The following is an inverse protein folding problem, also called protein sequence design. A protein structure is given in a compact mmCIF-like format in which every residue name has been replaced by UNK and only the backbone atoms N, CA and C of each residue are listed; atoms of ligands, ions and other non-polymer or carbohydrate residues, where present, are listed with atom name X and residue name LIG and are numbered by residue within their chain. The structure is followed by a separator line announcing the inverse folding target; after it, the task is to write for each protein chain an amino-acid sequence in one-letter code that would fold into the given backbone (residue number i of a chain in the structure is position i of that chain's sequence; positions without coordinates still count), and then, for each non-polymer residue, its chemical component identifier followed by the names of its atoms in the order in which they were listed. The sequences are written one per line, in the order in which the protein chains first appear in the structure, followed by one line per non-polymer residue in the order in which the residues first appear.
data_IF_405752004871
#
_entry.id   IF_405752004871
#
_cell.length_a   1.000
_cell.length_b   1.000
_cell.length_c   1.000
_cell.angle_alpha   90.00
_cell.angle_beta   90.00
_cell.angle_gamma   90.00
#
_symmetry.space_group_name_H-M   'P 1'
#
loop_
_entity.id
_entity.type
_entity.pdbx_description
1 polymer ?
#
# COMPACT_ATOMS: atom_id res chain seq x y z
N UNK A 1 9.18 7.42 -28.26
CA UNK A 1 8.60 7.09 -27.22
C UNK A 1 9.50 7.00 -26.13
N UNK A 2 8.48 7.21 -24.65
CA UNK A 2 9.35 7.73 -23.24
C UNK A 2 10.42 6.65 -22.97
N UNK A 3 11.40 6.57 -22.52
CA UNK A 3 12.20 5.40 -21.63
C UNK A 3 11.86 4.87 -20.64
N UNK A 4 10.90 5.79 -20.06
CA UNK A 4 9.79 5.23 -18.72
C UNK A 4 8.64 4.42 -19.57
N UNK A 5 8.13 4.69 -20.79
CA UNK A 5 7.27 3.64 -21.39
C UNK A 5 7.92 2.63 -21.85
N UNK A 6 9.30 2.38 -22.75
CA UNK A 6 9.66 1.26 -22.49
C UNK A 6 10.59 0.46 -21.65
N UNK A 7 10.98 0.82 -19.97
CA UNK A 7 10.96 0.06 -19.28
C UNK A 7 10.02 -0.76 -18.70
N UNK A 8 8.76 0.01 -18.25
CA UNK A 8 7.55 -0.24 -18.36
C UNK A 8 6.70 -1.57 -18.54
N UNK A 9 7.20 -1.53 -20.39
CA UNK A 9 6.75 -2.49 -21.61
C UNK A 9 7.70 -3.37 -20.90
N UNK A 10 9.33 -3.94 -21.10
CA UNK A 10 9.92 -4.27 -20.35
C UNK A 10 9.84 -5.26 -19.23
N UNK A 11 9.93 -4.70 -18.39
CA UNK A 11 9.11 -4.96 -16.71
C UNK A 11 7.36 -6.15 -17.37
N UNK A 12 6.61 -5.45 -17.71
CA UNK A 12 5.54 -6.11 -18.10
C UNK A 12 5.76 -7.66 -18.93
N UNK A 13 6.96 -7.50 -19.70
CA UNK A 13 7.40 -8.67 -20.41
C UNK A 13 8.31 -9.15 -19.82
N UNK A 14 8.67 -8.99 -18.93
CA UNK A 14 9.55 -10.16 -17.75
C UNK A 14 11.39 -9.80 -18.48
N UNK A 15 11.58 -8.91 -19.17
CA UNK A 15 12.56 -8.60 -20.03
C UNK A 15 13.94 -7.78 -18.95
N UNK A 16 13.41 -7.47 -18.08
CA UNK A 16 14.50 -6.98 -16.84
C UNK A 16 13.79 -7.06 -15.58
N UNK A 17 14.64 -7.58 -14.77
CA UNK A 17 14.22 -7.65 -13.67
C UNK A 17 15.07 -6.79 -12.28
N UNK A 18 14.93 -6.73 -10.93
CA UNK A 18 15.24 -6.10 -9.93
C UNK A 18 16.20 -7.31 -8.54
N UNK A 19 17.00 -7.09 -8.63
CA UNK A 19 17.53 -8.76 -7.13
C UNK A 19 17.10 -7.56 -5.86
N UNK A 20 15.84 -7.75 -5.74
CA UNK A 20 15.17 -7.56 -4.53
C UNK A 20 15.78 -8.74 -3.08
N UNK A 21 16.20 -9.66 -3.54
CA UNK A 21 16.43 -10.94 -2.52
C UNK A 21 17.78 -10.47 -2.18
N UNK A 22 18.91 -10.06 -3.06
CA UNK A 22 20.36 -10.06 -2.85
C UNK A 22 20.66 -8.43 -2.46
N UNK A 23 20.15 -8.09 -2.14
CA UNK A 23 19.66 -6.05 -1.81
C UNK A 23 18.70 -6.81 -0.19
N UNK A 24 18.40 -7.44 0.42
CA UNK A 24 17.54 -7.58 0.85
C UNK A 24 18.03 -7.16 2.52
N UNK A 25 19.19 -7.02 3.17
CA UNK A 25 19.86 -6.47 4.11
C UNK A 25 19.79 -5.28 3.72
N UNK A 26 19.69 -4.27 3.12
CA UNK A 26 19.26 -2.82 3.07
C UNK A 26 18.34 -2.46 3.16
N UNK A 27 17.15 -3.59 2.31
CA UNK A 27 15.92 -3.32 2.81
C UNK A 27 15.30 -3.42 4.04
N UNK A 28 15.61 -4.53 4.90
CA UNK A 28 15.55 -4.75 5.84
C UNK A 28 16.46 -3.53 6.78
N UNK A 29 17.47 -3.75 7.28
CA UNK A 29 17.98 -2.12 7.38
C UNK A 29 17.07 -0.53 7.70
N UNK A 30 17.20 -0.21 6.42
CA UNK A 30 16.00 0.76 5.65
C UNK A 30 14.51 0.14 6.55
N UNK A 31 14.11 -0.76 6.95
CA UNK A 31 12.69 -0.49 7.37
C UNK A 31 12.96 -0.97 8.76
N UNK A 32 13.70 -1.41 8.97
CA UNK A 32 13.91 -1.57 10.88
C UNK A 32 14.52 0.48 10.65
N UNK A 33 14.86 0.86 10.15
CA UNK A 33 15.37 2.26 11.11
C UNK A 33 13.69 3.17 10.91
N UNK A 34 13.09 2.86 9.39
CA UNK A 34 12.07 3.44 9.49
C UNK A 34 10.54 3.00 10.78
N UNK A 35 10.78 1.72 11.04
CA UNK A 35 10.22 1.19 12.27
C UNK A 35 10.40 1.45 13.71
N UNK A 36 11.90 1.97 13.77
CA UNK A 36 12.39 2.20 15.17
C UNK A 36 11.90 4.10 15.34
N UNK A 37 12.03 4.94 14.08
CA UNK A 37 11.61 6.09 13.97
C UNK A 37 9.98 6.21 14.66
N UNK A 38 9.09 5.89 14.12
CA UNK A 38 7.76 5.33 14.04
C UNK A 38 7.52 4.67 15.83
N UNK A 39 8.35 3.72 16.13
CA UNK A 39 8.12 3.51 17.71
C UNK A 39 8.43 4.51 18.91
N UNK A 40 9.76 5.41 18.33
CA UNK A 40 9.49 6.17 18.74
C UNK A 40 8.80 7.51 19.14
N UNK A 41 8.64 7.84 17.80
CA UNK A 41 7.48 8.95 17.56
C UNK A 41 6.05 8.36 18.44
N UNK A 42 5.85 7.45 18.62
CA UNK A 42 4.65 6.76 19.26
C UNK A 42 5.07 7.26 21.14
N UNK A 43 5.88 6.64 21.47
CA UNK A 43 6.36 6.84 22.51
C UNK A 43 6.81 8.25 23.31
N UNK A 44 7.28 8.87 22.24
CA UNK A 44 7.64 9.87 22.77
C UNK A 44 6.63 11.32 22.95
N UNK A 45 5.38 11.08 21.49
CA UNK A 45 4.74 12.36 21.11
C UNK A 45 2.89 11.63 21.60
N UNK A 46 2.72 10.34 21.48
CA UNK A 46 1.55 9.79 21.62
C UNK A 46 1.09 9.43 20.55
N UNK A 47 -0.56 9.10 20.37
CA UNK A 47 -1.46 9.60 19.72
C UNK A 47 -2.71 10.59 20.06
N UNK A 48 -3.07 11.33 19.40
CA UNK A 48 -3.98 12.34 19.27
C UNK A 48 -5.02 11.65 19.36
N UNK A 49 -5.71 11.56 20.26
CA UNK A 49 -7.00 10.85 20.33
C UNK A 49 -8.57 11.94 19.69
N UNK A 50 -8.87 11.56 18.60
CA UNK A 50 -10.11 12.22 18.62
C UNK A 50 -11.12 12.45 19.81
N UNK A 51 -11.92 13.37 19.63
CA UNK A 51 -13.60 12.74 20.40
C UNK A 51 -14.09 11.89 20.70
N UNK A 52 -13.90 10.98 19.39
CA UNK A 52 -14.78 9.78 19.83
C UNK A 52 -14.07 9.03 20.44
N UNK A 53 -13.04 9.22 21.04
CA UNK A 53 -12.45 8.40 21.72
C UNK A 53 -12.36 9.07 23.02
N UNK A 54 -11.62 10.40 23.23
CA UNK A 54 -11.90 10.86 24.76
C UNK A 54 -12.99 11.40 25.15
N UNK A 55 -13.98 11.93 24.41
CA UNK A 55 -14.94 12.79 24.84
C UNK A 55 -14.55 14.06 24.40
N UNK A 56 -15.55 14.73 24.31
CA UNK A 56 -15.80 16.30 24.20
C UNK A 56 -17.15 16.85 24.20
N UNK A 57 -16.57 18.01 23.18
CA UNK A 57 -17.71 18.82 22.58
C UNK A 57 -17.37 19.38 21.36
N UNK A 58 -18.44 19.36 20.22
CA UNK A 58 -18.74 19.77 19.14
C UNK A 58 -19.32 21.17 19.12
N UNK A 59 -19.09 22.46 18.80
CA UNK A 59 -19.64 23.79 18.54
C UNK A 59 -19.89 24.00 16.89
N UNK A 60 -21.20 23.83 16.72
CA UNK A 60 -21.91 24.26 15.05
C UNK A 60 -21.78 25.81 15.11
N UNK A 61 -21.23 26.64 14.43
CA UNK A 61 -21.74 27.91 14.14
C UNK A 61 -22.57 28.95 13.58
N UNK A 62 -23.32 29.99 13.35
CA UNK A 62 -24.51 29.94 12.55
C UNK A 62 -23.81 29.47 10.91
N UNK A 63 -24.95 30.21 10.15
CA UNK A 63 -24.62 29.76 8.82
C UNK A 63 -23.78 31.47 8.36
N UNK A 64 -22.92 31.50 7.38
CA UNK A 64 -22.06 32.49 7.14
C UNK A 64 -21.43 32.91 8.31
N UNK A 65 -20.63 32.35 9.02
CA UNK A 65 -20.17 32.65 10.07
C UNK A 65 -18.56 33.59 9.31
N UNK A 66 -18.28 34.84 9.97
CA UNK A 66 -17.16 36.00 9.21
C UNK A 66 -16.23 35.43 9.66
N UNK A 67 -16.18 34.54 10.71
CA UNK A 67 -14.71 33.96 11.15
C UNK A 67 -13.57 33.26 10.23
N UNK A 68 -12.63 33.24 10.10
CA UNK A 68 -11.75 32.46 9.11
C UNK A 68 -11.69 30.73 10.08
N UNK A 69 -11.33 29.57 9.71
CA UNK A 69 -11.32 28.74 10.31
C UNK A 69 -9.96 28.55 11.24
N UNK A 70 -8.87 29.34 10.99
CA UNK A 70 -7.83 29.55 12.07
C UNK A 70 -7.95 30.37 13.06
N UNK A 71 -8.69 31.52 12.88
CA UNK A 71 -9.47 32.22 13.92
C UNK A 71 -10.21 31.39 14.83
N UNK A 72 -11.04 30.95 14.09
CA UNK A 72 -11.58 30.05 15.38
C UNK A 72 -11.46 29.20 16.14
N UNK A 73 -10.60 28.36 15.50
CA UNK A 73 -9.49 27.45 15.79
C UNK A 73 -8.47 27.95 17.17
N UNK A 74 -8.28 29.43 16.84
CA UNK A 74 -7.21 30.17 17.75
C UNK A 74 -8.46 30.38 19.01
N UNK A 75 -9.38 30.87 18.47
CA UNK A 75 -10.20 31.20 19.99
C UNK A 75 -10.93 30.07 20.72
N UNK A 76 -11.17 28.40 19.96
CA UNK A 76 -11.50 27.27 20.45
C UNK A 76 -9.80 26.88 21.39
N UNK A 77 -9.26 27.11 20.78
CA UNK A 77 -7.94 26.66 21.94
C UNK A 77 -7.75 28.05 23.12
N UNK A 78 -7.85 28.93 23.06
CA UNK A 78 -7.55 29.69 24.21
C UNK A 78 -9.18 29.49 24.85
N UNK A 79 -10.63 29.29 24.87
CA UNK A 79 -11.11 29.05 25.62
C UNK A 79 -11.18 27.91 26.27
N UNK A 80 -10.62 26.90 25.47
CA UNK A 80 -10.86 25.15 26.21
C UNK A 80 -9.61 24.74 26.97
N UNK A 81 -8.30 25.45 25.91
CA UNK A 81 -7.03 25.28 27.02
C UNK A 81 -6.80 23.68 26.37
N UNK A 82 -7.51 23.31 25.35
CA UNK A 82 -7.20 21.95 24.39
C UNK A 82 -6.85 22.50 22.97
N UNK A 83 -6.07 21.63 21.78
CA UNK A 83 -6.45 21.80 20.99
C UNK A 83 -7.48 21.79 20.08
N UNK A 84 -7.60 22.36 19.36
CA UNK A 84 -9.42 22.24 18.42
C UNK A 84 -9.19 22.56 16.74
N UNK A 85 -9.99 21.59 16.50
CA UNK A 85 -9.50 21.10 14.73
C UNK A 85 -11.29 22.09 14.22
N UNK A 86 -10.84 23.10 13.34
CA UNK A 86 -11.86 23.42 12.87
C UNK A 86 -11.97 23.45 11.40
N UNK A 87 -13.51 23.28 10.86
CA UNK A 87 -14.02 22.55 9.33
C UNK A 87 -14.75 23.56 9.29
N UNK A 88 -14.38 24.03 7.96
CA UNK A 88 -16.03 24.79 7.22
C UNK A 88 -16.99 24.09 6.54
N UNK A 89 -17.80 24.48 6.85
CA UNK A 89 -19.28 23.80 6.20
C UNK A 89 -19.35 24.43 5.00
N UNK A 90 -20.40 23.66 3.59
CA UNK A 90 -20.72 24.03 2.80
C UNK A 90 -21.48 25.37 2.58
N UNK A 91 -22.31 25.17 3.94
CA UNK A 91 -22.96 26.50 4.26
C UNK A 91 -22.57 27.71 4.50
N UNK A 92 -21.14 27.92 5.02
CA UNK A 92 -20.22 28.68 5.39
C UNK A 92 -20.32 28.76 7.06
N UNK A 93 -20.96 27.85 7.55
CA UNK A 93 -20.61 27.75 9.26
C UNK A 93 -19.56 27.05 9.29
N UNK A 94 -19.05 27.01 10.78
CA UNK A 94 -17.72 26.52 10.77
C UNK A 94 -18.45 25.46 11.90
N UNK A 95 -17.91 24.02 12.26
CA UNK A 95 -17.53 22.75 12.97
C UNK A 95 -16.22 23.21 13.81
N UNK A 96 -16.70 23.11 15.08
CA UNK A 96 -15.47 23.25 16.12
C UNK A 96 -15.31 22.00 16.68
N UNK A 97 -14.09 21.26 17.06
CA UNK A 97 -14.64 20.19 17.57
C UNK A 97 -12.98 19.97 18.92
N UNK A 98 -13.34 19.98 19.96
CA UNK A 98 -12.49 20.07 21.20
C UNK A 98 -12.85 18.63 21.64
N UNK A 99 -11.77 17.56 21.88
CA UNK A 99 -11.99 16.51 22.22
C UNK A 99 -11.26 16.88 23.92
N UNK A 100 -11.74 16.13 24.92
CA UNK A 100 -11.15 15.77 26.12
C UNK A 100 -11.61 16.76 27.16
N UNK A 101 -12.58 17.46 26.67
CA UNK A 101 -13.20 18.69 27.35
C UNK A 101 -14.51 17.55 28.51
N UNK A 102 -14.57 18.48 29.38
CA UNK A 102 -15.78 18.13 30.73
C UNK A 102 -17.12 18.69 29.61
N UNK A 103 -18.27 17.94 30.19
CA UNK A 103 -19.27 18.56 29.83
C UNK A 103 -20.18 19.74 30.58
N UNK A 104 -19.56 19.95 31.78
CA UNK A 104 -20.00 21.03 32.44
C UNK A 104 -19.09 22.18 31.74
N UNK A 105 -18.37 22.08 31.48
CA UNK A 105 -17.36 23.03 30.94
C UNK A 105 -17.54 23.89 29.36
N UNK A 106 -18.31 22.74 28.94
CA UNK A 106 -18.57 22.71 27.25
C UNK A 106 -19.70 24.20 27.11
N UNK A 107 -20.57 24.55 28.28
CA UNK A 107 -21.45 25.82 28.13
C UNK A 107 -20.99 27.40 28.25
N UNK A 108 -19.64 27.11 28.98
CA UNK A 108 -18.22 27.61 29.56
C UNK A 108 -17.37 28.26 28.44
N UNK A 109 -17.63 27.19 27.86
CA UNK A 109 -16.24 27.14 26.63
C UNK A 109 -17.24 27.98 25.22
N UNK A 110 -18.83 27.08 25.21
CA UNK A 110 -19.68 27.88 23.97
C UNK A 110 -19.69 29.21 24.37
N UNK A 111 -19.89 29.79 25.35
CA UNK A 111 -20.41 31.08 25.66
C UNK A 111 -19.29 32.28 25.22
N UNK A 112 -18.16 31.82 25.59
CA UNK A 112 -16.44 32.21 25.54
C UNK A 112 -16.38 32.37 23.71
N UNK A 113 -16.83 31.41 23.18
CA UNK A 113 -16.70 31.14 21.61
C UNK A 113 -17.73 32.34 21.22
N UNK A 114 -19.02 32.41 21.79
CA UNK A 114 -20.03 33.20 21.49
C UNK A 114 -19.33 34.74 21.01
N UNK A 115 -18.76 35.19 22.47
CA UNK A 115 -18.40 36.24 22.55
C UNK A 115 -17.40 36.77 21.29
N UNK A 116 -16.31 35.83 21.66
CA UNK A 116 -14.97 35.83 20.46
C UNK A 116 -15.63 36.05 19.12
N UNK A 117 -16.55 35.25 18.47
CA UNK A 117 -17.08 35.04 17.06
C UNK A 117 -18.37 36.01 16.85
N UNK A 118 -18.96 37.37 18.06
CA UNK A 118 -19.63 37.83 18.01
C UNK A 118 -20.62 37.73 17.60
N UNK A 119 -20.97 36.25 17.44
CA UNK A 119 -22.47 35.67 17.40
C UNK A 119 -23.56 35.26 18.80
N UNK A 120 -24.88 34.91 18.62
CA UNK A 120 -25.16 34.66 19.57
C UNK A 120 -24.90 33.61 20.11
N UNK A 121 -25.02 33.55 21.64
CA UNK A 121 -24.63 31.79 22.16
C UNK A 121 -25.86 30.70 22.14
N UNK A 122 -26.88 31.29 21.55
CA UNK A 122 -27.63 30.44 21.40
C UNK A 122 -28.32 29.82 19.68
N UNK A 123 -27.01 30.80 18.82
CA UNK A 123 -27.04 30.13 17.84
C UNK A 123 -25.90 29.72 18.08
N UNK A 124 -25.15 29.53 18.66
CA UNK A 124 -24.25 27.33 18.44
C UNK A 124 -24.33 26.98 18.83
N UNK A 125 -24.45 25.83 18.43
CA UNK A 125 -24.94 24.47 18.72
C UNK A 125 -24.41 23.61 19.36
N UNK A 126 -24.21 23.06 20.76
CA UNK A 126 -23.30 22.07 21.29
C UNK A 126 -23.68 20.98 21.05
N UNK A 127 -22.48 20.02 20.65
CA UNK A 127 -23.02 18.70 20.38
C UNK A 127 -22.23 17.77 21.65
N UNK A 128 -22.82 17.14 22.59
CA UNK A 128 -21.63 16.28 23.56
C UNK A 128 -21.72 14.84 23.24
N UNK A 129 -19.87 14.75 23.49
CA UNK A 129 -19.77 13.18 23.07
C UNK A 129 -19.16 12.62 24.84
N UNK A 130 -19.89 12.07 25.09
CA UNK A 130 -19.72 11.22 26.77
C UNK A 130 -18.63 10.79 26.50
N UNK A 131 -17.61 10.85 27.71
CA UNK A 131 -16.84 9.74 28.09
C UNK A 131 -16.70 8.24 28.24
N UNK A 132 -17.93 7.54 28.39
CA UNK A 132 -18.30 6.48 28.54
C UNK A 132 -18.61 5.87 26.91
N UNK A 133 -19.10 7.02 25.79
CA UNK A 133 -18.62 6.73 24.67
C UNK A 133 -17.99 6.36 23.78
N UNK A 134 -16.95 7.22 24.34
CA UNK A 134 -15.16 7.02 23.54
C UNK A 134 -14.61 5.63 24.00
N UNK A 135 -14.56 5.58 25.64
CA UNK A 135 -14.77 3.86 25.84
C UNK A 135 -15.15 2.91 25.44
N UNK A 136 -16.40 2.71 24.81
CA UNK A 136 -16.90 1.65 24.25
C UNK A 136 -16.59 1.21 22.92
N UNK A 137 -16.19 2.87 21.95
CA UNK A 137 -15.78 2.66 20.35
C UNK A 137 -14.57 2.33 20.66
N UNK A 138 -13.38 2.98 21.52
CA UNK A 138 -12.11 2.66 21.90
C UNK A 138 -11.99 1.47 21.70
N UNK A 139 -12.55 0.79 23.16
CA UNK A 139 -12.03 -1.05 23.30
C UNK A 139 -13.38 -1.87 22.05
N UNK A 140 -13.99 -1.58 21.25
CA UNK A 140 -14.58 -2.24 20.17
C UNK A 140 -13.65 -1.92 18.75
N UNK A 141 -12.92 -0.74 18.41
CA UNK A 141 -11.68 -0.52 17.86
C UNK A 141 -10.72 -1.82 17.90
N UNK A 142 -10.22 -1.97 19.38
CA UNK A 142 -9.08 -2.62 19.80
C UNK A 142 -9.42 -3.85 19.38
N UNK A 143 -10.59 -4.31 19.91
CA UNK A 143 -10.96 -6.36 19.65
C UNK A 143 -11.21 -6.36 18.11
N UNK A 144 -11.64 -5.12 17.35
CA UNK A 144 -11.95 -5.53 16.10
C UNK A 144 -10.35 -5.45 15.41
N UNK A 145 -9.37 -5.37 15.69
CA UNK A 145 -8.33 -5.12 15.25
C UNK A 145 -7.71 -6.41 15.71
N UNK A 146 -7.82 -7.13 16.82
CA UNK A 146 -7.00 -8.18 17.62
C UNK A 146 -7.89 -9.56 16.80
N UNK A 147 -9.27 -8.99 16.22
CA UNK A 147 -9.71 -10.38 15.64
C UNK A 147 -9.90 -10.26 14.75
N UNK A 148 -9.81 -9.45 13.65
CA UNK A 148 -9.04 -9.76 12.18
C UNK A 148 -7.64 -9.83 12.39
N UNK A 149 -6.70 -9.64 13.34
CA UNK A 149 -5.34 -10.30 13.06
C UNK A 149 -5.40 -11.74 13.27
N UNK A 150 -5.79 -12.31 14.50
CA UNK A 150 -6.03 -13.64 14.28
C UNK A 150 -6.80 -14.51 13.39
N UNK A 151 -7.88 -14.06 12.70
CA UNK A 151 -8.66 -14.32 11.69
C UNK A 151 -7.48 -14.57 9.78
N UNK A 152 -6.48 -13.33 10.18
CA UNK A 152 -5.52 -13.43 9.10
C UNK A 152 -4.67 -14.08 8.82
N UNK A 153 -3.73 -14.45 10.30
CA UNK A 153 -3.20 -15.67 11.19
C UNK A 153 -3.38 -16.91 10.47
N UNK A 154 -4.73 -17.62 10.86
CA UNK A 154 -5.67 -18.69 10.64
C UNK A 154 -5.88 -18.73 8.77
N UNK A 155 -5.83 -17.72 8.13
CA UNK A 155 -6.40 -17.82 6.81
C UNK A 155 -4.81 -17.92 6.46
N UNK A 156 -4.05 -17.45 6.59
CA UNK A 156 -2.71 -17.43 5.81
C UNK A 156 -2.20 -18.73 6.28
N UNK A 157 -1.99 -19.36 7.56
CA UNK A 157 -1.92 -20.71 8.24
C UNK A 157 -2.76 -21.82 7.13
N UNK A 158 -3.79 -21.73 6.72
CA UNK A 158 -4.62 -22.50 5.90
C UNK A 158 -4.20 -22.39 3.90
N UNK A 159 -4.12 -21.12 4.16
CA UNK A 159 -3.00 -21.17 2.64
C UNK A 159 -2.22 -21.16 2.29
N UNK A 160 -1.00 -21.06 2.86
CA UNK A 160 -0.18 -20.99 3.18
C UNK A 160 1.09 -22.04 4.25
N UNK A 161 2.14 -22.07 3.63
CA UNK A 161 3.05 -22.91 4.91
C UNK A 161 3.37 -21.99 6.21
N UNK A 162 3.99 -22.24 7.30
CA UNK A 162 3.65 -21.59 8.53
C UNK A 162 4.59 -20.59 8.12
N UNK A 163 5.91 -20.68 7.38
CA UNK A 163 6.95 -19.58 7.07
C UNK A 163 6.67 -18.46 6.54
N UNK A 164 6.07 -18.80 5.66
CA UNK A 164 5.49 -17.95 4.75
C UNK A 164 4.36 -17.04 6.01
N UNK A 165 3.23 -17.68 5.97
CA UNK A 165 2.57 -17.05 7.00
C UNK A 165 2.72 -16.12 8.46
N UNK A 166 4.10 -16.50 8.82
CA UNK A 166 4.98 -15.85 9.97
C UNK A 166 5.68 -14.73 9.00
N UNK A 167 5.80 -14.46 8.17
CA UNK A 167 6.39 -13.41 6.85
C UNK A 167 5.72 -12.82 6.88
N UNK A 168 4.67 -13.04 6.25
CA UNK A 168 3.42 -11.88 5.84
C UNK A 168 2.95 -11.54 7.03
N UNK A 169 2.91 -12.33 8.38
CA UNK A 169 2.31 -11.70 9.77
C UNK A 169 3.57 -10.58 10.25
N UNK A 170 4.75 -10.61 9.91
CA UNK A 170 5.55 -9.63 10.30
C UNK A 170 5.67 -8.27 9.26
N UNK A 171 5.03 -8.81 7.99
CA UNK A 171 4.65 -7.45 7.25
C UNK A 171 3.54 -6.80 7.41
N UNK A 172 2.33 -7.36 8.05
CA UNK A 172 1.83 -6.68 8.22
C UNK A 172 1.85 -5.75 9.78
N UNK A 173 2.50 -6.43 11.04
CA UNK A 173 2.83 -5.58 11.47
C UNK A 173 3.74 -4.48 11.40
N UNK A 174 4.64 -4.56 10.35
CA UNK A 174 5.44 -3.19 10.04
C UNK A 174 4.58 -2.21 9.53
N UNK A 175 3.48 -2.99 8.67
CA UNK A 175 2.43 -1.92 8.17
C UNK A 175 1.72 -0.99 9.33
N UNK A 176 1.14 -1.96 10.10
CA UNK A 176 0.74 -1.15 11.28
C UNK A 176 1.46 0.06 12.08
N UNK A 177 2.61 -0.22 12.42
CA UNK A 177 3.66 0.31 12.90
C UNK A 177 3.96 1.56 12.27
N UNK A 178 4.14 1.81 10.60
CA UNK A 178 4.59 2.51 10.03
C UNK A 178 3.09 3.73 10.31
N UNK A 179 1.75 3.06 9.78
CA UNK A 179 0.55 3.44 9.67
C UNK A 179 0.63 4.30 10.82
N UNK A 180 1.05 3.85 12.61
CA UNK A 180 0.31 4.23 13.44
C UNK A 180 1.45 5.17 13.84
N UNK A 181 2.55 5.18 13.41
CA UNK A 181 3.64 5.60 13.92
C UNK A 181 3.79 7.25 13.06
N UNK A 182 3.68 7.21 11.96
CA UNK A 182 3.40 8.57 11.04
C UNK A 182 2.17 9.11 11.79
N UNK A 183 1.16 8.55 12.24
CA UNK A 183 -0.08 9.73 12.83
C UNK A 183 0.71 10.32 14.17
N UNK A 184 1.06 9.32 15.11
CA UNK A 184 2.33 9.93 16.15
C UNK A 184 3.08 10.89 16.03
N UNK A 185 3.91 10.56 15.04
CA UNK A 185 5.30 11.55 14.37
C UNK A 185 4.37 13.08 13.64
N UNK A 186 3.35 12.74 13.14
CA UNK A 186 2.73 14.67 12.60
C UNK A 186 1.68 15.22 13.98
N UNK A 187 1.38 13.90 14.32
CA UNK A 187 -0.29 14.49 15.49
C UNK A 187 -1.47 14.36 14.96
N UNK A 188 -1.45 13.50 14.15
CA UNK A 188 -2.80 13.89 13.14
C UNK A 188 -3.76 12.66 14.24
N UNK A 189 -5.04 13.29 14.41
CA UNK A 189 -5.89 12.67 15.04
C UNK A 189 -6.17 11.25 14.89
N UNK A 190 -6.51 10.22 15.63
CA UNK A 190 -6.80 9.12 15.55
C UNK A 190 -8.30 9.10 16.10
N UNK A 191 -9.69 8.66 14.86
CA UNK A 191 -10.43 8.91 15.16
C UNK A 191 -11.19 6.88 14.75
N UNK A 192 -12.53 6.98 14.99
CA UNK A 192 -13.09 5.73 14.40
C UNK A 192 -12.80 5.31 12.79
N UNK A 193 -12.97 6.35 12.23
CA UNK A 193 -12.69 6.53 10.93
C UNK A 193 -10.98 6.03 10.06
N UNK A 194 -9.89 6.34 11.31
CA UNK A 194 -8.75 6.03 11.17
C UNK A 194 -8.58 4.47 11.23
N UNK A 195 -9.47 3.86 12.59
CA UNK A 195 -9.55 2.57 12.62
C UNK A 195 -9.91 1.67 11.62
N UNK A 196 -10.80 2.14 10.81
CA UNK A 196 -11.56 2.01 9.30
C UNK A 196 -10.74 1.74 8.45
N UNK A 197 -9.69 2.69 8.83
CA UNK A 197 -8.92 3.07 7.38
C UNK A 197 -8.00 1.61 7.01
N UNK A 198 -7.01 1.68 8.76
CA UNK A 198 -6.04 0.82 9.15
C UNK A 198 -6.75 -0.58 9.18
N UNK A 199 -7.77 -0.71 9.11
CA UNK A 199 -8.51 -2.55 8.28
C UNK A 199 -8.36 -2.82 7.32
N UNK A 200 -8.76 -1.69 6.39
CA UNK A 200 -9.10 -1.64 5.10
C UNK A 200 -7.49 -1.90 4.63
N UNK A 201 -6.55 -1.07 4.86
CA UNK A 201 -5.39 -1.34 4.60
C UNK A 201 -4.83 -2.58 4.60
N UNK A 202 -4.68 -3.14 5.69
CA UNK A 202 -4.60 -4.46 6.46
C UNK A 202 -4.67 -5.61 5.25
N UNK A 203 -6.25 -5.23 4.75
CA UNK A 203 -6.68 -6.59 3.69
C UNK A 203 -6.34 -6.54 2.27
N UNK A 204 -6.13 -4.70 2.24
CA UNK A 204 -5.35 -4.79 0.82
C UNK A 204 -3.61 -5.27 0.91
N UNK A 205 -3.01 -4.88 2.09
CA UNK A 205 -1.30 -5.38 1.79
C UNK A 205 -1.37 -6.80 1.95
N UNK A 206 -2.53 -7.11 2.70
CA UNK A 206 -2.91 -9.08 2.77
C UNK A 206 -2.71 -9.68 1.38
N UNK A 207 -3.76 -8.80 0.09
CA UNK A 207 -3.94 -9.10 -0.74
C UNK A 207 -2.86 -9.56 -1.63
N UNK A 208 -1.96 -8.16 -1.69
CA UNK A 208 -0.32 -8.22 -2.93
C UNK A 208 0.14 -9.26 -1.92
N UNK A 209 0.95 -9.89 -0.89
CA UNK A 209 1.55 -10.94 -0.36
C UNK A 209 1.10 -12.09 -1.01
N UNK A 210 -0.53 -12.34 -0.71
CA UNK A 210 -1.12 -13.47 -0.71
C UNK A 210 -0.85 -13.56 -2.97
N UNK A 211 -0.06 -12.72 -3.43
CA UNK A 211 -0.53 -13.07 -4.53
C UNK A 211 1.13 -13.38 -4.89
N UNK A 212 1.88 -12.32 -4.26
CA UNK A 212 3.47 -12.70 -4.64
C UNK A 212 4.02 -14.31 -3.97
N UNK A 213 2.87 -14.70 -2.80
CA UNK A 213 3.59 -15.86 -2.36
C UNK A 213 2.74 -17.08 -2.90
N UNK A 214 2.03 -16.56 -3.46
CA UNK A 214 0.83 -17.63 -4.53
C UNK A 214 2.06 -17.85 -5.92
N UNK A 215 2.86 -17.28 -6.36
CA UNK A 215 3.67 -17.15 -7.28
C UNK A 215 5.00 -17.96 -6.87
N UNK A 216 5.36 -17.59 -5.89
CA UNK A 216 6.38 -18.20 -5.02
C UNK A 216 6.17 -20.00 -5.00
N UNK A 217 4.88 -19.75 -4.50
CA UNK A 217 4.93 -21.41 -3.90
C UNK A 217 4.30 -21.77 -5.09
N UNK A 218 3.95 -21.57 -6.16
CA UNK A 218 3.73 -22.54 -7.51
C UNK A 218 5.19 -22.79 -7.65
N UNK A 219 6.07 -21.46 -8.15
CA UNK A 219 7.27 -21.72 -8.47
C UNK A 219 8.46 -22.46 -8.24
N UNK A 220 8.40 -22.85 -6.50
CA UNK A 220 8.80 -23.56 -5.79
C UNK A 220 8.26 -24.71 -5.73
N UNK A 221 7.78 -25.19 -6.54
CA UNK A 221 7.03 -26.70 -6.84
C UNK A 221 8.15 -27.32 -6.91
N UNK A 222 8.79 -28.60 -5.87
CA UNK A 222 9.56 -29.46 -6.62
C UNK A 222 10.56 -29.02 -7.25
N UNK A 223 10.95 -27.62 -6.05
CA UNK A 223 12.55 -27.40 -6.43
C UNK A 223 13.50 -27.63 -5.94
N UNK A 224 13.96 -28.72 -4.59
CA UNK A 224 14.80 -29.73 -4.58
C UNK A 224 15.33 -30.84 -5.34
N UNK A 225 14.60 -30.98 -6.51
CA UNK A 225 14.43 -31.79 -7.69
C UNK A 225 15.71 -31.52 -8.97
N UNK A 226 15.77 -29.77 -9.27
CA UNK A 226 16.49 -29.53 -9.56
C UNK A 226 17.56 -28.81 -9.42
N UNK A 227 18.85 -28.19 -9.95
CA UNK A 227 20.36 -27.93 -9.75
C UNK A 227 20.12 -26.77 -10.41
N UNK A 228 19.45 -25.23 -11.00
CA UNK A 228 19.60 -24.70 -11.78
C UNK A 228 19.60 -23.28 -10.99
N UNK A 229 18.67 -23.13 -9.81
CA UNK A 229 18.42 -22.04 -9.01
C UNK A 229 17.76 -22.29 -7.56
N UNK A 230 18.61 -21.49 -6.96
CA UNK A 230 18.76 -21.83 -5.59
C UNK A 230 16.79 -20.99 -4.78
N UNK A 231 16.76 -21.40 -3.51
CA UNK A 231 15.18 -20.99 -3.21
C UNK A 231 15.38 -19.45 -3.24
N UNK A 232 16.13 -18.78 -3.22
CA UNK A 232 16.20 -17.47 -3.16
C UNK A 232 16.22 -16.93 -4.59
N UNK A 233 16.74 -17.19 -5.52
CA UNK A 233 16.61 -17.26 -7.13
C UNK A 233 15.45 -17.45 -7.51
N UNK A 234 14.57 -18.39 -7.16
CA UNK A 234 13.33 -18.16 -7.63
C UNK A 234 12.13 -17.09 -6.51
N UNK A 235 12.55 -16.61 -5.36
CA UNK A 235 11.76 -16.18 -4.84
C UNK A 235 12.21 -14.48 -5.20
N UNK A 236 13.48 -13.98 -5.62
CA UNK A 236 13.47 -12.74 -6.54
C UNK A 236 12.43 -12.99 -8.41
N UNK A 237 12.58 -13.87 -8.67
CA UNK A 237 11.93 -14.41 -9.96
C UNK A 237 10.41 -14.10 -9.34
N UNK A 238 9.87 -14.35 -8.42
CA UNK A 238 8.23 -14.50 -7.84
C UNK A 238 8.12 -12.76 -7.93
N UNK A 239 9.11 -11.68 -7.06
CA UNK A 239 8.53 -10.67 -6.61
C UNK A 239 8.54 -10.51 -8.14
N UNK A 240 9.42 -10.27 -9.51
CA UNK A 240 9.75 -10.10 -10.69
C UNK A 240 8.33 -10.17 -11.40
N UNK A 241 7.79 -10.95 -11.41
CA UNK A 241 7.04 -11.68 -12.10
C UNK A 241 5.93 -10.95 -11.68
N UNK A 242 5.69 -10.92 -10.20
CA UNK A 242 4.22 -10.29 -10.18
C UNK A 242 4.26 -8.80 -9.43
N UNK A 243 5.64 -8.19 -9.66
CA UNK A 243 5.74 -6.25 -9.35
C UNK A 243 5.22 -5.38 -10.37
N UNK A 244 4.47 -5.88 -11.69
CA UNK A 244 3.99 -4.81 -12.28
C UNK A 244 2.42 -4.30 -11.94
N UNK A 245 1.88 -6.40 -11.78
CA UNK A 245 0.32 -6.20 -11.33
C UNK A 245 0.53 -5.66 -9.89
N UNK A 246 1.45 -5.81 -9.20
CA UNK A 246 1.49 -5.45 -7.40
C UNK A 246 1.13 -3.73 -7.39
N UNK A 247 2.16 -3.10 -8.89
CA UNK A 247 2.77 -1.48 -8.40
C UNK A 247 1.16 -1.19 -9.22
N UNK A 248 0.76 -1.74 -10.18
CA UNK A 248 -0.57 -1.32 -11.10
C UNK A 248 -1.55 -1.39 -10.14
N UNK A 249 -2.07 -2.31 -9.34
CA UNK A 249 -2.89 -2.33 -8.17
C UNK A 249 -2.72 -1.73 -7.20
N UNK A 250 -1.37 -1.28 -6.40
CA UNK A 250 -1.67 -0.16 -5.78
C UNK A 250 -1.68 1.03 -5.93
N UNK A 251 -1.18 1.68 -7.42
CA UNK A 251 -1.14 2.99 -7.86
C UNK A 251 -2.59 3.05 -8.31
N UNK A 252 -3.22 2.40 -8.56
CA UNK A 252 -4.92 2.42 -9.61
C UNK A 252 -5.54 2.55 -8.05
N UNK A 253 -5.42 1.96 -6.88
CA UNK A 253 -6.43 2.26 -5.13
C UNK A 253 -5.71 3.50 -4.68
N UNK A 254 -4.17 3.93 -4.94
CA UNK A 254 -3.98 5.11 -4.04
C UNK A 254 -4.25 6.53 -4.86
N UNK A 255 -4.51 6.14 -6.19
CA UNK A 255 -4.85 7.89 -6.68
C UNK A 255 -6.39 8.21 -6.69
N UNK A 256 -6.97 7.33 -6.45
CA UNK A 256 -8.47 8.07 -6.06
C UNK A 256 -8.71 8.56 -4.33
N UNK A 257 -7.88 7.52 -3.40
CA UNK A 257 -7.29 7.99 -1.96
C UNK A 257 -6.32 9.50 -1.65
N UNK A 258 -5.72 9.56 -2.63
CA UNK A 258 -4.45 10.38 -2.63
C UNK A 258 -5.43 11.77 -3.29
N UNK A 259 -6.34 11.69 -4.06
CA UNK A 259 -7.51 12.81 -4.62
C UNK A 259 -8.29 12.80 -4.05
N UNK A 260 -8.59 12.14 -3.10
CA UNK A 260 -9.59 12.49 -1.61
C UNK A 260 -8.83 13.29 -0.85
N UNK A 261 -7.53 12.91 -0.08
CA UNK A 261 -6.61 13.43 1.05
C UNK A 261 -6.34 15.10 0.46
N UNK A 262 -5.68 15.05 -0.91
CA UNK A 262 -5.30 16.44 -0.90
C UNK A 262 -6.32 17.08 -1.20
N UNK A 263 -7.76 17.01 -2.32
CA UNK A 263 -8.61 17.84 -2.87
C UNK A 263 -9.61 17.90 -1.55
N UNK A 264 -10.02 16.96 -1.12
CA UNK A 264 -11.19 16.74 -0.01
C UNK A 264 -10.92 17.09 1.29
N UNK A 265 -9.22 17.36 2.01
CA UNK A 265 -9.02 17.60 2.45
C UNK A 265 -8.27 18.95 2.57
N UNK A 266 -7.71 19.55 1.56
CA UNK A 266 -6.98 20.69 1.59
C UNK A 266 -8.75 22.05 0.51
N UNK A 267 -8.95 21.28 -0.44
CA UNK A 267 -9.71 22.41 -1.25
C UNK A 267 -11.19 22.36 -0.41
N UNK A 268 -11.37 21.45 -0.43
CA UNK A 268 -13.41 21.16 0.48
C UNK A 268 -13.17 21.48 2.02
N UNK A 269 -12.56 21.09 2.52
CA UNK A 269 -12.18 20.60 3.73
C UNK A 269 -12.87 19.93 4.65
N UNK A 270 -12.93 18.66 4.19
CA UNK A 270 -13.50 17.32 4.71
C UNK A 270 -12.80 16.86 5.36
N UNK A 271 -13.06 17.13 7.14
CA UNK A 271 -12.65 16.56 8.39
C UNK A 271 -12.37 14.65 8.18
N UNK A 272 -13.62 14.24 8.17
CA UNK A 272 -13.31 13.04 8.52
C UNK A 272 -12.87 12.49 7.50
N UNK A 273 -13.55 13.07 5.90
CA UNK A 273 -13.13 12.34 4.69
C UNK A 273 -11.54 12.04 4.50
N UNK A 274 -11.00 13.50 5.36
CA UNK A 274 -9.53 13.22 5.18
C UNK A 274 -8.48 12.54 5.87
N UNK A 275 -9.50 12.06 7.40
CA UNK A 275 -8.48 11.26 8.14
C UNK A 275 -8.55 9.90 8.19
N UNK A 276 -9.65 9.45 7.12
CA UNK A 276 -9.72 8.07 6.43
C UNK A 276 -9.20 7.63 5.56
N UNK A 277 -8.99 8.92 4.40
CA UNK A 277 -8.31 9.13 3.39
C UNK A 277 -6.61 8.83 3.56
N UNK A 278 -6.23 9.81 4.45
CA UNK A 278 -4.81 9.80 4.89
C UNK A 278 -4.06 7.97 5.67
N UNK A 279 -5.05 7.54 6.53
CA UNK A 279 -5.11 6.41 6.57
C UNK A 279 -4.54 5.57 6.01
N UNK A 280 -5.42 5.30 4.69
CA UNK A 280 -5.54 4.73 3.76
C UNK A 280 -3.98 5.27 2.76
N UNK A 281 -3.77 6.12 2.57
CA UNK A 281 -2.99 6.74 1.76
C UNK A 281 -1.68 5.85 2.42
N UNK A 282 -1.18 6.25 3.81
CA UNK A 282 0.08 6.31 4.20
C UNK A 282 0.20 4.26 3.82
N UNK A 283 -1.11 3.78 4.65
CA UNK A 283 -1.31 2.35 4.67
C UNK A 283 -0.93 1.09 3.62
N UNK A 284 -1.55 1.94 2.62
CA UNK A 284 -1.34 1.43 1.45
C UNK A 284 -0.17 1.45 0.43
N UNK A 285 0.72 2.68 0.49
CA UNK A 285 1.72 2.50 0.50
C UNK A 285 3.32 1.95 1.32
N UNK A 286 2.53 1.79 2.26
CA UNK A 286 3.40 0.87 3.25
C UNK A 286 3.42 -0.56 2.95
N UNK A 287 1.96 -1.07 2.73
CA UNK A 287 1.76 -1.96 2.29
C UNK A 287 2.06 -2.67 0.96
N UNK A 288 2.79 -2.32 0.21
CA UNK A 288 3.60 -2.10 -1.26
C UNK A 288 4.20 -2.36 -1.33
N UNK A 289 5.03 -1.32 -0.14
CA UNK A 289 6.50 -1.69 0.13
C UNK A 289 7.09 -2.96 0.75
N UNK A 290 6.06 -3.06 1.96
CA UNK A 290 6.41 -4.23 2.88
C UNK A 290 6.25 -5.50 1.80
N UNK A 291 5.29 -5.72 1.11
CA UNK A 291 4.53 -6.86 0.47
C UNK A 291 6.11 -7.69 -0.56
N UNK A 292 6.54 -6.60 -1.22
CA UNK A 292 7.61 -5.97 -2.30
C UNK A 292 8.92 -6.56 -1.39
N UNK A 293 9.28 -5.74 -0.48
CA UNK A 293 10.87 -5.66 0.10
C UNK A 293 10.99 -6.25 1.57
N UNK A 294 10.32 -6.89 2.09
CA UNK A 294 10.35 -7.45 3.19
C UNK A 294 9.41 -8.81 3.37
N UNK A 295 8.29 -9.00 2.93
CA UNK A 295 7.66 -10.27 3.42
C UNK A 295 8.00 -11.36 2.39
N UNK A 296 8.21 -11.18 0.97
CA UNK A 296 9.32 -12.46 0.43
C UNK A 296 10.91 -12.32 0.61
N UNK A 297 11.64 -11.55 0.65
CA UNK A 297 12.96 -11.83 1.20
C UNK A 297 12.80 -12.26 2.69
N UNK A 298 11.96 -11.79 3.22
CA UNK A 298 12.09 -12.37 4.42
C UNK A 298 11.62 -14.40 4.58
N UNK A 299 10.54 -14.81 3.63
CA UNK A 299 10.51 -16.17 3.18
C UNK A 299 11.72 -16.81 2.78
N UNK A 300 12.39 -15.94 1.70
CA UNK A 300 13.45 -16.85 1.66
C UNK A 300 14.76 -17.38 2.61
N UNK A 301 14.68 -16.25 3.24
CA UNK A 301 16.04 -15.99 4.54
C UNK A 301 15.69 -17.10 5.40
N UNK A 302 14.08 -17.83 5.78
CA UNK A 302 13.60 -18.60 6.99
C UNK A 302 14.21 -19.94 6.22
N UNK A 303 13.25 -19.99 4.94
CA UNK A 303 13.44 -21.18 4.04
C UNK A 303 14.80 -21.90 3.25
N UNK A 304 15.81 -20.44 3.34
CA UNK A 304 17.37 -20.82 3.34
C UNK A 304 17.92 -21.48 4.84
N UNK A 305 16.85 -21.36 5.84
CA UNK A 305 17.84 -22.23 6.81
C UNK A 305 17.31 -23.85 6.73
N UNK A 306 16.23 -24.08 6.14
CA UNK A 306 16.11 -25.52 6.23
C UNK A 306 17.18 -26.78 5.62
N UNK A 307 17.24 -27.39 6.01
CA UNK A 307 18.61 -28.19 5.77
C UNK A 307 18.41 -28.85 4.20
N UNK A 308 17.02 -28.69 3.56
CA UNK A 308 16.58 -29.57 2.25
C UNK A 308 17.42 -28.56 1.41
N UNK A 309 16.92 -26.98 1.90
CA UNK A 309 17.23 -26.49 0.96
C UNK A 309 18.80 -25.53 1.13
N UNK A 310 19.18 -25.98 2.05
CA UNK A 310 20.73 -25.53 2.20
C UNK A 310 21.23 -26.21 1.13
N UNK A 311 20.78 -27.78 1.03
CA UNK A 311 21.24 -28.75 0.22
C UNK A 311 21.19 -28.29 -1.23
N UNK A 312 19.89 -27.80 -1.32
CA UNK A 312 19.82 -27.55 -2.72
C UNK A 312 20.66 -26.46 -2.98
N UNK A 313 20.99 -25.37 -2.58
CA UNK A 313 22.25 -24.55 -2.73
C UNK A 313 23.23 -25.17 -2.93
N UNK A 314 23.68 -25.43 -2.04
CA UNK A 314 24.84 -26.26 -2.19
C UNK A 314 25.43 -26.53 -3.38
N UNK A 315 24.36 -27.51 -4.16
CA UNK A 315 24.17 -28.28 -5.24
C UNK A 315 24.00 -27.15 -6.23
N UNK A 316 23.30 -26.10 -6.58
CA UNK A 316 23.31 -25.50 -7.56
C UNK A 316 24.69 -24.42 -7.61
N UNK A 317 24.97 -24.11 -6.50
CA UNK A 317 26.43 -23.05 -6.20
C UNK A 317 27.50 -24.06 -6.91
N UNK A 318 27.75 -25.33 -6.47
CA UNK A 318 28.45 -26.22 -6.98
C UNK A 318 28.40 -26.44 -8.34
N UNK A 319 27.47 -26.58 -8.81
CA UNK A 319 27.35 -26.73 -10.62
C UNK A 319 27.66 -25.46 -11.34
N UNK A 320 27.02 -24.23 -10.41
CA UNK A 320 27.30 -22.70 -11.23
C UNK A 320 28.74 -22.63 -11.36
N UNK A 321 29.96 -22.99 -9.82
CA UNK A 321 31.11 -22.70 -10.30
C UNK A 321 31.85 -23.93 -11.18
N UNK A 322 31.29 -25.38 -11.49
CA UNK A 322 31.98 -25.73 -11.99
C UNK A 322 31.66 -25.62 -14.18
N UNK A 323 30.06 -24.75 -13.75
CA UNK A 323 30.04 -24.16 -15.36
C UNK A 323 31.08 -23.41 -15.76
N UNK A 324 31.28 -21.62 -15.37
CA UNK A 324 32.19 -20.98 -15.19
C UNK A 324 33.69 -21.24 -15.06
N UNK A 325 34.06 -22.76 -14.50
CA UNK A 325 35.12 -23.27 -14.85
C UNK A 325 36.03 -23.77 -16.65
N UNK A 326 34.62 -24.07 -16.49
CA UNK A 326 34.29 -24.94 -18.32
C UNK A 326 34.64 -23.93 -19.52
N UNK A 327 34.44 -22.42 -19.02
CA UNK A 327 34.09 -21.30 -20.21
C UNK A 327 32.91 -21.47 -20.74
N UNK A 328 32.00 -21.66 -20.37
CA UNK A 328 30.27 -21.81 -20.75
C UNK A 328 30.13 -20.99 -20.32
N UNK A 329 30.11 -19.66 -20.77
CA UNK A 329 29.03 -18.18 -20.58
C UNK A 329 27.88 -18.82 -19.86
N UNK A 330 27.86 -18.47 -18.56
CA UNK A 330 26.38 -18.71 -18.04
C UNK A 330 25.45 -17.62 -18.09
N UNK A 331 24.55 -17.81 -19.41
CA UNK A 331 23.45 -17.52 -19.69
C UNK A 331 22.46 -16.89 -18.93
N UNK A 332 23.05 -16.37 -17.72
CA UNK A 332 22.61 -16.26 -16.58
C UNK A 332 22.27 -14.34 -15.90
N UNK A 333 22.89 -13.41 -16.46
CA UNK A 333 23.13 -12.33 -16.44
C UNK A 333 21.53 -11.46 -17.42
N UNK A 334 21.29 -12.84 -18.75
CA UNK A 334 20.54 -12.05 -19.78
C UNK A 334 19.45 -13.05 -20.35
N UNK A 335 18.98 -13.95 -20.08
CA UNK A 335 17.73 -14.70 -19.71
C UNK A 335 16.63 -13.97 -19.06
N UNK A 336 15.75 -13.73 -19.58
CA UNK A 336 14.72 -12.48 -19.28
C UNK A 336 14.16 -13.34 -18.74
N UNK A 337 13.17 -12.93 -17.90
CA UNK A 337 12.03 -13.31 -17.04
C UNK A 337 11.09 -13.98 -17.34
N UNK A 338 11.04 -14.62 -18.84
CA UNK A 338 9.86 -14.99 -19.66
C UNK A 338 10.00 -16.04 -19.23
N UNK A 339 8.54 -16.77 -18.30
CA UNK A 339 8.31 -17.96 -18.13
C UNK A 339 7.41 -18.58 -19.33
N UNK A 340 7.78 -19.12 -20.33
CA UNK A 340 7.60 -20.03 -21.33
C UNK A 340 8.13 -21.29 -20.95
N UNK A 341 7.27 -22.57 -21.37
CA UNK A 341 7.65 -23.56 -21.36
C UNK A 341 7.79 -23.73 -22.89
N UNK A 342 9.19 -24.74 -23.19
CA UNK A 342 9.40 -24.73 -24.71
C UNK A 342 8.59 -26.05 -25.33
N UNK A 343 7.10 -24.97 -25.97
CA UNK A 343 6.57 -26.30 -26.53
C UNK A 343 7.36 -26.44 -28.13
N UNK A 344 7.87 -27.89 -27.98
CA UNK A 344 8.04 -27.75 -29.72
C UNK A 344 6.89 -27.91 -30.43
N UNK A 345 7.02 -26.38 -31.03
CA UNK A 345 5.96 -26.74 -32.18
C UNK A 345 6.63 -25.40 -33.49
N UNK A 346 7.00 -25.74 -34.07
CA UNK A 346 7.91 -24.83 -35.11
C UNK A 346 6.46 -24.27 -35.77
N UNK A 347 6.71 -22.61 -35.81
CA UNK A 347 5.89 -21.99 -36.56
C UNK A 347 5.74 -21.89 -38.36
N UNK A 348 4.59 -21.92 -37.90
CA UNK A 348 4.34 -22.67 -39.48
C UNK A 348 4.61 -20.59 -40.13
N UNK A 349 5.18 -20.59 -40.95
CA UNK A 349 5.68 -19.66 -41.71
C UNK A 349 4.60 -18.82 -42.88
N UNK A 350 3.61 -17.80 -42.06
CA UNK A 350 3.04 -17.20 -43.27
C UNK A 350 3.40 -15.98 -43.74
N UNK A 351 3.57 -16.22 -44.61
CA UNK A 351 4.73 -15.76 -45.61
C UNK A 351 3.47 -14.34 -46.24
N UNK A 352 3.98 -12.84 -46.69
CA UNK A 352 3.20 -12.10 -47.04
C UNK A 352 2.55 -12.01 -48.55
N UNK A 353 1.17 -12.04 -48.52
CA UNK A 353 0.94 -12.22 -49.93
C UNK A 353 1.31 -11.36 -50.72
N UNK A 354 1.99 -12.13 -52.14
CA UNK A 354 2.37 -10.87 -52.99
C UNK A 354 1.07 -10.69 -54.00
N UNK A 355 0.99 -9.21 -54.30
CA UNK A 355 -0.12 -8.76 -55.45
C UNK A 355 1.18 -8.35 -56.48
N UNK A 356 0.02 -9.03 -57.90
CA UNK A 356 1.30 -8.75 -58.96
C UNK A 356 0.93 -7.62 -58.96
N UNK A 357 1.84 -6.50 -59.55
CA UNK A 357 1.81 -5.44 -60.33
C UNK A 357 1.63 -5.56 -62.08
N UNK A 358 0.21 -4.75 -62.38
CA UNK A 358 0.11 -5.13 -63.69
C UNK A 358 1.22 -4.21 -64.67
N UNK A 359 1.82 -5.23 -65.51
CA UNK A 359 2.71 -3.82 -66.41
C UNK A 359 2.16 -4.67 -68.02
N UNK A 360 1.44 -3.75 -68.25
CA UNK A 360 1.14 -3.13 -70.11
C UNK A 360 2.20 -3.25 -70.66
N UNK A 361 2.35 -3.72 -71.18
CA UNK A 361 3.19 -3.87 -73.26
C UNK A 361 2.92 -4.97 -73.79
N UNK A 362 2.16 -3.98 -74.74
CA UNK A 362 1.61 -4.91 -76.31
C UNK A 362 2.83 -4.11 -77.49
N UNK A 363 2.62 -5.31 -78.08
CA UNK A 363 3.33 -5.01 -79.64
C UNK A 363 3.33 -6.36 -80.39
N UNK A 364 2.39 -7.13 -81.10
CA UNK A 364 2.72 -8.05 -81.93
C UNK A 364 1.61 -8.82 -82.58
N UNK A 365 0.81 -8.78 -83.11
CA UNK A 365 -0.04 -9.36 -83.80
C UNK A 365 0.56 -9.79 -85.19
N UNK A 366 -0.24 -11.07 -85.96
CA UNK A 366 -1.16 -11.60 -86.43
C UNK A 366 -1.73 -13.08 -86.31
N UNK A 367 -2.50 -13.49 -87.15
CA UNK A 367 -3.22 -14.31 -87.72
C UNK A 367 -3.50 -16.31 -87.19
N UNK A 368 -4.70 -16.63 -87.28
CA UNK A 368 -5.75 -17.01 -88.05
C UNK A 368 -6.38 -17.90 -87.98
N UNK A 369 -7.72 -17.83 -88.60
CA UNK A 369 -8.67 -18.55 -88.45
C UNK A 369 -8.69 -20.47 -88.45
N UNK A 370 -9.80 -20.55 -88.68
CA UNK A 370 -10.26 -22.26 -88.38
C UNK A 370 -10.11 -22.76 -87.50
N UNK A 371 -10.83 -23.73 -86.63
CA UNK A 371 -12.37 -24.34 -86.95
C UNK A 371 -13.79 -24.50 -86.51
#
# INVERSE_FOLDING_TARGET
MSKLGNLGARLHRGEVGYDFVKNRKIWYGLSILITITAIVGLAVRGLNMGIEFEGGAVFNTPKNTSASVSQAEEYAEQASGHDAIVQKLGDGSLRIQVAGIDTDAANTIKNTLADDLKVDSEQINAELVGPSWGEQIANKAWQGLGIFLVLVVIYLAIAFEWRMALAAFVALIHDITITVGIYALVGFEVTPGTVIGLLTILGYSLYDTVVVFDSLKEQTKDITKQTRWTYSDVANRSINSTLVRSVNTTVVALLPVAGLLFIGGGVLGAGMLNDISLSLFVGLAAGAYSSIFIATPLVADLKEREPAMKALRKRVLAKRAQSSAKGETDVHDDESYTGEPEDDAAPAVVGPRNQPASRSRGRGRPSGKRR
#
